data_IF_283065910892
#
_entry.id   IF_283065910892
#
_cell.length_a   1.000
_cell.length_b   1.000
_cell.length_c   1.000
_cell.angle_alpha   90.00
_cell.angle_beta   90.00
_cell.angle_gamma   90.00
#
_symmetry.space_group_name_H-M   'P 1'
#
loop_
_entity.id
_entity.type
_entity.pdbx_description
1 polymer ?
#
# COMPACT_ATOMS: atom_id res chain seq x y z
N UNK A 1 -15.08 -16.99 42.67
CA UNK A 1 -15.94 -17.19 41.40
C UNK A 1 -17.14 -16.45 41.87
N UNK A 2 -17.93 -15.40 41.90
CA UNK A 2 -19.05 -14.38 41.91
C UNK A 2 -19.79 -14.66 40.75
N UNK A 3 -21.11 -15.80 41.02
CA UNK A 3 -21.72 -16.19 39.83
C UNK A 3 -23.42 -14.91 40.41
N UNK A 4 -23.21 -13.51 38.93
CA UNK A 4 -23.96 -12.52 38.57
C UNK A 4 -25.33 -13.64 38.81
N UNK A 5 -26.30 -12.96 38.94
CA UNK A 5 -27.32 -13.11 38.26
C UNK A 5 -27.47 -13.17 36.37
N UNK A 6 -28.03 -13.70 35.95
CA UNK A 6 -27.91 -13.99 34.28
C UNK A 6 -28.36 -12.37 33.65
N UNK A 7 -29.47 -12.24 34.71
CA UNK A 7 -29.77 -10.60 33.95
C UNK A 7 -28.51 -9.54 34.14
N UNK A 8 -27.94 -9.41 35.10
CA UNK A 8 -26.74 -8.85 35.30
C UNK A 8 -25.65 -8.43 34.48
N UNK A 9 -24.84 -10.15 34.45
CA UNK A 9 -23.88 -10.70 33.68
C UNK A 9 -24.71 -10.29 32.03
N UNK A 10 -25.59 -9.95 31.98
CA UNK A 10 -25.83 -9.67 30.36
C UNK A 10 -25.91 -7.90 29.98
N UNK A 11 -26.14 -7.23 31.31
CA UNK A 11 -26.01 -6.04 31.20
C UNK A 11 -24.38 -5.28 31.45
N UNK A 12 -23.58 -6.33 32.12
CA UNK A 12 -22.40 -6.03 31.83
C UNK A 12 -21.49 -6.58 30.74
N UNK A 13 -21.90 -7.50 30.07
CA UNK A 13 -21.73 -7.59 28.59
C UNK A 13 -22.37 -6.63 27.38
N UNK A 14 -23.53 -6.00 27.88
CA UNK A 14 -23.65 -5.01 26.98
C UNK A 14 -22.80 -3.93 26.99
N UNK A 15 -22.81 -3.34 28.44
CA UNK A 15 -21.93 -2.13 28.64
C UNK A 15 -20.50 -2.07 27.95
N UNK A 16 -19.56 -3.35 27.99
CA UNK A 16 -18.40 -3.68 27.44
C UNK A 16 -18.43 -3.65 26.24
N UNK A 17 -19.64 -4.15 25.57
CA UNK A 17 -19.69 -4.09 23.84
C UNK A 17 -19.93 -2.07 23.69
N UNK A 18 -21.01 -2.01 24.40
CA UNK A 18 -20.81 -0.39 24.01
C UNK A 18 -19.75 0.35 24.11
N UNK A 19 -18.69 0.01 25.48
CA UNK A 19 -17.50 0.75 25.44
C UNK A 19 -17.03 0.49 24.11
N UNK A 20 -16.90 -0.78 23.66
CA UNK A 20 -15.63 -1.24 22.85
C UNK A 20 -16.02 -0.57 21.21
N UNK A 21 -17.37 -0.43 21.00
CA UNK A 21 -17.52 0.49 20.01
C UNK A 21 -17.68 2.04 20.37
N UNK A 22 -17.78 2.57 21.51
CA UNK A 22 -17.29 4.04 21.35
C UNK A 22 -15.57 3.84 20.85
N UNK A 23 -14.66 3.20 21.35
CA UNK A 23 -13.32 2.77 20.56
C UNK A 23 -13.74 1.88 19.47
N UNK A 24 -14.78 2.79 18.63
CA UNK A 24 -14.21 1.73 16.86
C UNK A 24 -13.42 1.72 16.27
N UNK A 25 -12.87 0.25 16.40
CA UNK A 25 -11.64 0.49 15.50
C UNK A 25 -11.68 1.41 13.98
N UNK A 26 -10.53 1.91 13.83
CA UNK A 26 -9.89 2.85 12.50
C UNK A 26 -10.26 2.56 11.86
N UNK A 27 -11.10 2.04 11.04
CA UNK A 27 -11.67 1.52 9.92
C UNK A 27 -12.52 2.73 8.88
N UNK A 28 -12.11 3.59 9.33
CA UNK A 28 -13.12 5.16 8.52
C UNK A 28 -12.00 5.88 7.98
N UNK A 29 -11.53 5.04 6.62
CA UNK A 29 -11.35 5.91 5.70
C UNK A 29 -11.49 5.02 4.32
N UNK A 30 -12.36 4.41 3.74
CA UNK A 30 -12.09 4.15 2.40
C UNK A 30 -12.20 4.91 1.12
N UNK A 31 -11.22 5.33 1.20
CA UNK A 31 -11.41 6.16 -0.39
C UNK A 31 -9.53 5.43 -0.80
N UNK A 32 -10.17 4.89 -1.83
CA UNK A 32 -9.44 3.63 -2.59
C UNK A 32 -7.81 3.41 -2.07
N UNK A 33 -7.76 2.31 -0.98
CA UNK A 33 -6.79 1.25 -1.16
C UNK A 33 -7.13 -0.19 -1.23
N UNK A 34 -6.07 -0.48 -2.13
CA UNK A 34 -6.45 -1.89 -2.56
C UNK A 34 -5.79 -2.79 -1.22
N UNK A 35 -6.35 -4.42 -1.10
CA UNK A 35 -7.14 -4.77 -0.18
C UNK A 35 -5.43 -5.36 0.45
N UNK A 36 -4.35 -5.35 -0.44
CA UNK A 36 -3.42 -5.94 0.30
C UNK A 36 -2.03 -4.77 0.10
N UNK A 37 -2.52 -3.56 0.07
CA UNK A 37 -1.86 -2.38 0.72
C UNK A 37 -2.10 -1.47 2.21
N UNK A 38 -1.04 -1.14 2.44
CA UNK A 38 -1.81 -0.35 4.12
C UNK A 38 -1.90 1.11 3.28
N UNK A 39 -2.49 1.66 3.05
CA UNK A 39 -2.68 3.23 3.09
C UNK A 39 -3.14 4.31 4.18
N UNK A 40 -1.86 5.07 4.33
CA UNK A 40 -2.14 6.30 5.44
C UNK A 40 -1.41 7.69 5.35
N UNK A 41 -2.37 8.35 6.07
CA UNK A 41 -1.88 9.66 5.82
C UNK A 41 -0.58 9.92 7.21
N UNK A 42 0.52 11.09 6.49
CA UNK A 42 1.24 10.91 7.61
C UNK A 42 1.94 12.33 6.95
N UNK A 43 1.85 13.17 8.08
CA UNK A 43 2.44 14.35 7.63
C UNK A 43 2.36 15.13 6.30
N UNK A 44 0.84 15.40 6.25
CA UNK A 44 0.31 15.95 5.15
C UNK A 44 0.56 14.82 3.54
N UNK A 45 0.70 13.98 3.88
CA UNK A 45 1.12 12.87 2.70
C UNK A 45 0.31 11.63 2.63
N UNK A 46 -0.17 11.47 1.27
CA UNK A 46 -0.73 9.77 1.64
C UNK A 46 0.41 9.09 1.30
N UNK A 47 0.32 7.87 1.70
CA UNK A 47 1.21 6.90 1.79
C UNK A 47 0.80 5.26 1.50
N UNK A 48 1.07 4.31 0.23
CA UNK A 48 0.59 3.14 0.23
C UNK A 48 1.66 2.25 0.25
N UNK A 49 1.61 0.92 1.66
CA UNK A 49 2.76 0.38 1.24
C UNK A 49 2.10 -0.94 0.83
N UNK A 50 2.34 -1.42 0.22
CA UNK A 50 2.10 -2.97 -0.52
C UNK A 50 3.24 -3.65 -0.32
N UNK A 51 4.13 -3.65 -0.13
CA UNK A 51 5.15 -4.78 0.45
C UNK A 51 4.97 -6.05 0.90
N UNK A 52 5.63 -6.95 0.36
CA UNK A 52 5.49 -8.47 0.95
C UNK A 52 4.23 -9.03 0.48
N UNK A 53 3.46 -9.02 -0.03
CA UNK A 53 1.73 -8.98 -0.29
C UNK A 53 1.75 -10.30 -1.66
N UNK A 54 2.67 -10.45 -2.50
CA UNK A 54 2.79 -11.51 -3.34
C UNK A 54 1.91 -11.21 -4.29
N UNK A 55 2.18 -10.20 -4.76
CA UNK A 55 1.52 -9.24 -5.65
C UNK A 55 1.73 -9.58 -7.26
N UNK A 56 1.22 -10.02 -8.07
CA UNK A 56 1.04 -10.20 -9.34
C UNK A 56 1.30 -9.34 -10.18
N UNK A 57 1.38 -7.73 -10.23
CA UNK A 57 0.93 -6.56 -10.87
C UNK A 57 0.88 -5.54 -10.10
N UNK A 58 1.27 -4.55 -10.31
CA UNK A 58 1.00 -2.94 -9.82
C UNK A 58 -0.08 -2.95 -9.23
N UNK A 59 -0.38 -2.56 -8.29
CA UNK A 59 -2.29 -2.49 -8.00
C UNK A 59 -2.86 -1.14 -8.90
N UNK A 60 -3.89 -1.42 -9.05
CA UNK A 60 -4.63 -0.23 -10.08
C UNK A 60 -5.50 0.42 -8.96
N UNK A 61 -6.47 0.21 -8.36
CA UNK A 61 -7.26 0.54 -6.77
C UNK A 61 -6.64 1.41 -6.11
N UNK A 62 -5.00 1.99 -6.22
CA UNK A 62 -4.98 2.87 -5.25
C UNK A 62 -5.39 3.77 -5.78
N UNK A 63 -5.60 5.17 -4.80
CA UNK A 63 -6.29 6.60 -4.46
C UNK A 63 -4.98 7.08 -5.31
N UNK A 64 -5.72 7.91 -6.47
CA UNK A 64 -4.16 8.94 -7.38
C UNK A 64 -4.09 10.30 -6.28
N UNK A 65 -4.34 10.39 -5.46
CA UNK A 65 -3.49 11.21 -3.98
C UNK A 65 -2.45 10.54 -3.39
N UNK A 66 -2.26 9.34 -3.67
CA UNK A 66 -0.82 8.78 -3.14
C UNK A 66 -0.01 9.57 -3.60
N UNK A 67 1.54 9.92 -2.72
CA UNK A 67 2.49 10.59 -3.00
C UNK A 67 3.70 9.82 -2.98
N UNK A 68 3.75 8.66 -2.19
CA UNK A 68 4.71 7.39 -1.50
C UNK A 68 3.85 6.09 -1.92
N UNK A 69 4.69 5.41 -2.46
CA UNK A 69 4.36 3.87 -2.63
C UNK A 69 5.41 3.02 -2.61
N UNK A 70 5.05 2.07 -1.44
CA UNK A 70 6.37 1.33 -1.03
C UNK A 70 5.77 -0.50 -1.50
N UNK A 71 6.88 -0.93 -2.79
CA UNK A 71 6.36 -2.16 -3.43
C UNK A 71 7.22 -2.87 -3.21
N UNK A 72 8.37 -2.93 -2.16
CA UNK A 72 9.42 -3.47 -1.65
C UNK A 72 8.91 -5.01 -1.67
N UNK A 73 10.01 -6.34 -2.14
CA UNK A 73 8.97 -7.46 -2.33
C UNK A 73 7.93 -7.75 -2.66
N UNK A 74 7.27 -6.73 -3.78
CA UNK A 74 5.81 -6.81 -3.36
C UNK A 74 5.27 -8.11 -4.56
N UNK A 75 5.94 -8.69 -5.61
CA UNK A 75 6.06 -9.71 -6.15
C UNK A 75 7.17 -10.67 -6.20
N UNK A 76 7.22 -12.03 -6.67
CA UNK A 76 7.97 -13.36 -6.63
C UNK A 76 8.28 -13.13 -8.15
N UNK A 77 7.52 -12.39 -9.23
CA UNK A 77 7.78 -13.48 -10.39
C UNK A 77 8.35 -12.06 -11.30
N UNK A 78 8.35 -10.85 -10.52
CA UNK A 78 8.98 -9.80 -11.54
C UNK A 78 9.94 -9.51 -11.99
N UNK A 79 10.77 -9.42 -13.00
CA UNK A 79 12.13 -9.84 -13.39
C UNK A 79 11.89 -8.40 -13.78
N UNK A 80 11.59 -7.87 -14.90
CA UNK A 80 11.31 -7.06 -15.83
C UNK A 80 9.91 -6.09 -15.40
N UNK A 81 10.21 -4.91 -15.81
CA UNK A 81 9.64 -3.76 -15.73
C UNK A 81 9.23 -3.40 -17.53
N UNK A 82 7.83 -3.70 -17.76
CA UNK A 82 7.71 -3.21 -18.66
C UNK A 82 7.12 -1.68 -19.20
N UNK A 83 7.32 -1.41 -20.42
CA UNK A 83 6.91 0.10 -20.84
C UNK A 83 5.59 -0.02 -20.29
N UNK A 84 5.65 1.45 -19.91
CA UNK A 84 4.17 2.08 -19.57
C UNK A 84 3.29 0.89 -18.36
N UNK A 85 4.23 0.91 -17.45
CA UNK A 85 4.08 -0.20 -16.01
C UNK A 85 2.74 0.50 -15.13
N UNK A 86 2.85 1.67 -15.16
CA UNK A 86 2.30 2.28 -14.09
C UNK A 86 1.09 3.51 -14.69
N UNK A 87 1.25 3.44 -15.88
CA UNK A 87 0.48 4.57 -16.93
C UNK A 87 -1.17 4.24 -16.53
N UNK A 88 -1.35 2.58 -16.28
CA UNK A 88 -3.29 2.51 -15.82
C UNK A 88 -3.14 2.26 -14.38
N UNK A 89 -2.53 2.99 -13.67
CA UNK A 89 -2.53 2.99 -12.04
C UNK A 89 -3.46 4.51 -12.15
N UNK A 90 -2.91 5.88 -13.04
CA UNK A 90 -3.43 7.13 -12.38
C UNK A 90 -2.67 7.40 -11.57
N UNK A 91 -1.46 7.13 -11.29
CA UNK A 91 -1.07 7.60 -10.06
C UNK A 91 0.00 9.12 -10.42
N UNK A 92 -1.11 9.82 -10.94
CA UNK A 92 -0.11 11.21 -11.26
C UNK A 92 0.48 11.86 -10.56
N UNK A 93 0.30 11.86 -8.97
CA UNK A 93 0.78 12.50 -7.96
C UNK A 93 1.78 12.15 -6.88
N UNK A 94 2.56 10.80 -7.82
CA UNK A 94 3.15 10.15 -6.90
C UNK A 94 4.60 10.96 -7.36
N UNK A 95 5.44 11.10 -5.90
CA UNK A 95 6.98 11.26 -5.68
C UNK A 95 7.94 10.41 -5.00
N UNK A 96 7.74 9.67 -4.68
CA UNK A 96 8.93 8.78 -4.45
C UNK A 96 7.72 7.07 -4.80
N UNK A 97 8.66 6.55 -5.19
CA UNK A 97 8.51 5.31 -5.53
C UNK A 97 9.54 3.99 -5.29
N UNK A 98 9.52 3.07 -4.00
CA UNK A 98 10.19 2.17 -3.42
C UNK A 98 10.23 0.69 -4.38
N UNK A 99 10.87 0.41 -4.93
CA UNK A 99 11.27 -0.93 -5.80
C UNK A 99 12.09 -1.90 -5.13
N UNK A 100 12.29 -1.69 -4.24
CA UNK A 100 13.84 -2.21 -3.03
C UNK A 100 13.30 -4.12 -3.43
N UNK A 101 14.43 -4.75 -3.53
CA UNK A 101 14.83 -6.06 -3.50
C UNK A 101 13.71 -7.29 -3.84
N UNK A 102 12.92 -6.54 -5.61
CA UNK A 102 12.01 -7.04 -6.29
C UNK A 102 12.92 -7.70 -7.09
N UNK A 103 13.57 -7.97 -7.32
CA UNK A 103 14.45 -9.23 -8.22
C UNK A 103 14.54 -8.43 -9.95
N UNK A 104 14.12 -6.99 -10.07
CA UNK A 104 14.81 -6.70 -11.40
C UNK A 104 15.68 -6.70 -12.36
N UNK A 105 15.77 -6.97 -12.62
CA UNK A 105 17.05 -7.64 -13.94
C UNK A 105 16.99 -6.34 -15.16
N UNK A 106 15.98 -5.96 -15.53
CA UNK A 106 15.58 -5.10 -17.15
C UNK A 106 14.78 -4.32 -16.40
N UNK A 107 15.01 -2.34 -17.03
CA UNK A 107 13.20 -1.75 -16.88
C UNK A 107 13.92 -0.79 -18.11
N UNK A 108 12.49 -1.15 -19.28
CA UNK A 108 11.57 -0.16 -20.29
C UNK A 108 12.46 1.19 -20.19
N UNK A 109 13.10 1.72 -21.12
CA UNK A 109 12.77 3.19 -20.92
C UNK A 109 11.82 3.88 -20.49
N UNK A 110 10.66 3.31 -21.02
CA UNK A 110 9.44 4.03 -20.93
C UNK A 110 8.76 3.15 -19.50
N UNK A 111 8.99 2.19 -18.86
CA UNK A 111 8.59 1.96 -17.48
C UNK A 111 7.97 2.76 -16.79
N UNK A 112 8.12 4.29 -16.17
CA UNK A 112 7.90 4.69 -15.42
C UNK A 112 7.00 5.81 -16.03
N UNK A 113 6.55 5.93 -17.26
CA UNK A 113 5.54 6.59 -18.12
C UNK A 113 3.99 6.82 -17.36
N UNK A 114 4.31 8.55 -17.37
CA UNK A 114 3.15 8.62 -16.68
C UNK A 114 3.50 8.90 -15.36
N UNK A 115 4.30 9.16 -14.53
CA UNK A 115 4.62 9.38 -13.28
C UNK A 115 5.42 10.68 -13.38
N UNK A 116 4.71 11.64 -13.57
CA UNK A 116 5.59 12.91 -14.82
C UNK A 116 6.12 13.96 -13.34
N UNK A 117 5.74 13.58 -11.82
CA UNK A 117 6.29 14.39 -11.27
C UNK A 117 7.12 13.16 -9.58
N UNK A 118 7.82 12.41 -10.69
CA UNK A 118 7.75 11.45 -9.60
C UNK A 118 9.79 12.31 -8.85
N UNK A 119 10.19 12.05 -7.63
CA UNK A 119 11.19 13.17 -7.46
C UNK A 119 12.11 11.74 -7.10
N UNK A 120 11.51 10.76 -6.26
CA UNK A 120 12.43 9.46 -6.12
C UNK A 120 12.27 8.07 -6.47
N UNK A 121 13.09 7.61 -6.99
CA UNK A 121 12.84 5.82 -7.15
C UNK A 121 14.13 5.52 -6.61
N UNK A 122 13.48 4.46 -5.83
CA UNK A 122 14.60 3.44 -4.97
C UNK A 122 14.57 1.98 -5.59
N UNK A 123 15.53 1.87 -5.84
CA UNK A 123 15.76 0.59 -6.76
C UNK A 123 16.89 -0.33 -6.09
N UNK A 124 17.44 -0.10 -4.84
CA UNK A 124 18.22 -1.08 -3.95
C UNK A 124 17.91 -2.33 -4.02
N UNK A 125 18.93 -3.07 -3.77
CA UNK A 125 18.97 -4.46 -3.95
C UNK A 125 18.32 -5.44 -4.75
N UNK A 126 18.32 -4.72 -6.04
CA UNK A 126 18.03 -5.57 -7.68
C UNK A 126 18.93 -6.40 -8.22
N UNK A 127 18.71 -6.52 -9.77
CA UNK A 127 19.95 -7.31 -9.98
C UNK A 127 19.61 -6.35 -11.42
N UNK A 128 19.68 -5.29 -11.18
CA UNK A 128 19.60 -4.38 -12.46
C UNK A 128 21.32 -4.28 -13.22
N UNK A 129 21.41 -4.56 -14.74
CA UNK A 129 22.55 -4.39 -15.04
C UNK A 129 22.86 -3.02 -16.23
N UNK A 130 21.90 -2.64 -16.16
CA UNK A 130 21.83 -1.35 -17.42
C UNK A 130 20.98 -0.72 -16.98
N UNK A 131 21.16 0.84 -17.02
CA UNK A 131 19.66 1.47 -16.63
C UNK A 131 20.04 2.51 -17.88
N UNK A 132 18.59 2.25 -18.80
CA UNK A 132 18.55 3.94 -19.88
C UNK A 132 18.63 5.08 -18.99
N UNK A 133 18.62 6.34 -19.78
CA UNK A 133 19.24 7.66 -19.51
C UNK A 133 17.62 8.39 -19.74
#
# INVERSE_FOLDING_TARGET
>A
MILLPGSVRAHVTLLLIALASLIGAEEWMTGDCEHLCKCKWTNGRKGAACNNTGLSAIPRGLSKDVQYLDLEQFSNDLFCFPADAFRSTGLVNLHNLLLKDCNITDIDPDAFSGLGILIELDLTKNRIHTLHP
#
